data_IF_628576642313
#
_entry.id   IF_628576642313
#
_cell.length_a   1.000
_cell.length_b   1.000
_cell.length_c   1.000
_cell.angle_alpha   90.00
_cell.angle_beta   90.00
_cell.angle_gamma   90.00
#
_symmetry.space_group_name_H-M   'P 1'
#
loop_
_entity.id
_entity.type
_entity.pdbx_description
1 polymer ?
#
# COMPACT_ATOMS: atom_id res chain seq x y z
N UNK A 1 7.57 -47.31 -21.48
CA UNK A 1 9.12 -47.37 -20.34
C UNK A 1 7.95 -47.32 -19.18
N UNK A 2 8.00 -48.02 -18.30
CA UNK A 2 7.13 -48.07 -16.84
C UNK A 2 7.84 -47.09 -15.94
N UNK A 3 7.48 -46.06 -15.61
CA UNK A 3 7.66 -45.80 -14.39
C UNK A 3 8.23 -45.78 -13.37
N UNK A 4 8.94 -46.36 -12.68
CA UNK A 4 9.01 -46.92 -11.30
C UNK A 4 8.94 -45.74 -10.62
N UNK A 5 7.38 -45.84 -9.67
CA UNK A 5 6.76 -45.37 -8.52
C UNK A 5 8.15 -45.49 -7.21
N UNK A 6 8.51 -44.21 -7.47
CA UNK A 6 9.71 -44.28 -6.11
C UNK A 6 8.98 -44.35 -4.63
N UNK A 7 9.25 -45.49 -4.22
CA UNK A 7 8.64 -45.86 -3.05
C UNK A 7 9.15 -44.47 -1.78
N UNK A 8 10.13 -44.33 -1.72
CA UNK A 8 10.50 -43.05 -0.99
C UNK A 8 9.69 -41.63 -1.03
N UNK A 9 9.41 -41.20 -2.01
CA UNK A 9 8.37 -40.54 -2.29
C UNK A 9 7.04 -40.46 -1.44
N UNK A 10 6.60 -42.04 -2.14
CA UNK A 10 5.27 -42.30 -1.88
C UNK A 10 5.51 -42.51 -0.54
N UNK A 11 6.33 -42.68 0.37
CA UNK A 11 6.36 -43.29 2.14
C UNK A 11 6.43 -41.86 2.75
N UNK A 12 7.16 -40.71 2.04
CA UNK A 12 7.01 -39.05 2.39
C UNK A 12 5.54 -38.69 2.56
N UNK A 13 4.85 -39.10 1.40
CA UNK A 13 3.63 -38.11 0.86
C UNK A 13 3.19 -39.36 1.89
N UNK A 14 3.01 -40.37 2.45
CA UNK A 14 1.82 -41.29 3.18
C UNK A 14 2.77 -40.48 4.70
N UNK A 15 3.38 -40.55 5.01
CA UNK A 15 3.82 -39.84 6.42
C UNK A 15 2.99 -38.43 6.77
N UNK A 16 3.22 -37.73 5.68
CA UNK A 16 2.58 -36.15 5.73
C UNK A 16 0.74 -36.44 5.62
N UNK A 17 0.43 -37.79 5.20
CA UNK A 17 -0.63 -37.61 4.60
C UNK A 17 -1.71 -38.25 5.34
N UNK A 18 -2.16 -37.67 6.53
CA UNK A 18 -3.19 -37.90 7.20
C UNK A 18 -4.14 -38.78 6.85
N UNK A 19 -4.83 -40.11 6.29
CA UNK A 19 -5.74 -40.64 6.47
C UNK A 19 -7.26 -40.11 6.75
N UNK A 20 -6.89 -39.91 7.87
CA UNK A 20 -8.23 -39.22 9.14
C UNK A 20 -8.35 -37.66 8.92
N UNK A 21 -9.30 -37.36 8.62
CA UNK A 21 -10.07 -35.53 8.67
C UNK A 21 -10.14 -35.46 9.72
N UNK A 22 -9.41 -34.11 10.23
CA UNK A 22 -9.69 -33.70 11.71
C UNK A 22 -11.13 -33.10 11.60
N UNK A 23 -11.74 -33.49 12.55
CA UNK A 23 -13.13 -33.23 12.72
C UNK A 23 -12.85 -32.44 14.21
N UNK A 24 -13.52 -31.29 14.21
CA UNK A 24 -14.22 -30.86 15.54
C UNK A 24 -15.70 -30.42 15.52
N UNK A 25 -15.69 -29.91 16.96
CA UNK A 25 -17.23 -29.22 16.85
C UNK A 25 -17.29 -27.83 17.54
N UNK A 26 -18.78 -26.83 16.99
CA UNK A 26 -18.57 -25.92 17.38
C UNK A 26 -18.80 -25.94 19.53
N UNK A 27 -18.26 -25.61 20.14
CA UNK A 27 -18.41 -25.62 21.56
C UNK A 27 -19.16 -24.54 22.29
N UNK A 28 -18.69 -23.27 21.72
CA UNK A 28 -19.86 -21.70 21.79
C UNK A 28 -19.29 -20.82 21.17
N UNK A 29 -19.91 -19.97 21.28
CA UNK A 29 -19.79 -18.74 20.24
C UNK A 29 -19.41 -17.67 21.18
N UNK A 30 -18.79 -16.40 20.52
CA UNK A 30 -18.28 -15.15 21.21
C UNK A 30 -18.33 -14.30 20.45
N UNK A 31 -19.71 -13.14 20.05
CA UNK A 31 -19.57 -12.28 18.74
C UNK A 31 -19.34 -13.28 17.68
N UNK A 32 -18.41 -12.56 16.77
CA UNK A 32 -18.24 -13.28 15.09
C UNK A 32 -16.99 -14.84 15.50
N UNK A 33 -16.84 -14.86 17.25
CA UNK A 33 -15.89 -16.25 17.27
C UNK A 33 -16.78 -17.33 17.40
N UNK A 34 -16.01 -18.44 16.81
CA UNK A 34 -16.54 -19.88 17.46
C UNK A 34 -15.52 -20.54 18.18
N UNK A 35 -15.71 -21.02 19.24
CA UNK A 35 -14.92 -21.63 19.84
C UNK A 35 -14.88 -23.31 19.35
N UNK A 36 -14.00 -24.09 19.21
CA UNK A 36 -13.85 -25.62 18.59
C UNK A 36 -12.82 -26.09 19.11
N UNK A 37 -13.44 -27.30 19.52
CA UNK A 37 -12.33 -27.98 20.08
C UNK A 37 -11.72 -29.10 18.85
N UNK A 38 -10.70 -28.63 18.24
CA UNK A 38 -9.99 -28.92 17.13
C UNK A 38 -8.31 -29.51 16.65
N UNK A 39 -7.88 -30.83 16.97
CA UNK A 39 -6.88 -31.42 17.31
C UNK A 39 -6.06 -30.73 16.30
N UNK A 40 -4.45 -30.39 16.66
CA UNK A 40 -3.49 -29.87 16.25
C UNK A 40 -3.85 -29.19 14.86
N UNK A 41 -4.55 -28.34 15.28
CA UNK A 41 -4.32 -27.05 14.23
C UNK A 41 -3.67 -25.64 15.04
N UNK A 42 -3.24 -24.91 14.46
CA UNK A 42 -2.34 -23.86 14.86
C UNK A 42 -2.86 -22.56 14.17
N UNK A 43 -2.74 -21.25 14.80
CA UNK A 43 -3.24 -19.53 14.81
C UNK A 43 -2.64 -20.01 12.99
N UNK A 44 -3.56 -19.24 12.43
CA UNK A 44 -3.36 -19.35 10.85
C UNK A 44 -4.27 -20.70 9.96
N UNK A 45 -4.24 -21.57 11.10
CA UNK A 45 -4.51 -23.01 10.14
C UNK A 45 -6.41 -22.59 9.27
N UNK A 46 -6.51 -22.90 8.45
CA UNK A 46 -7.94 -22.39 7.56
C UNK A 46 -8.94 -24.07 8.04
N UNK A 47 -9.94 -23.69 8.34
CA UNK A 47 -10.96 -24.92 8.51
C UNK A 47 -12.59 -24.44 7.71
N UNK A 48 -12.91 -25.52 7.87
CA UNK A 48 -14.42 -25.52 7.29
C UNK A 48 -15.61 -25.85 8.04
N UNK A 49 -16.46 -24.31 8.32
CA UNK A 49 -17.47 -25.25 8.85
C UNK A 49 -18.83 -25.56 8.07
N UNK A 50 -19.17 -26.74 8.54
CA UNK A 50 -20.32 -27.30 7.74
C UNK A 50 -21.15 -27.81 8.83
N UNK A 51 -22.69 -26.96 8.80
CA UNK A 51 -24.24 -26.94 9.04
C UNK A 51 -24.37 -28.80 9.21
N UNK A 52 -25.36 -28.50 10.35
CA UNK A 52 -25.95 -30.04 9.56
C UNK A 52 -27.55 -30.29 8.66
N UNK A 53 -27.70 -28.91 8.21
CA UNK A 53 -28.34 -28.49 6.71
C UNK A 53 -27.44 -28.74 5.32
N UNK A 54 -25.87 -28.89 5.38
CA UNK A 54 -25.17 -28.92 4.25
C UNK A 54 -24.89 -27.98 4.04
N UNK A 55 -25.10 -26.51 4.60
CA UNK A 55 -24.49 -25.17 4.18
C UNK A 55 -22.30 -25.16 4.80
N UNK A 56 -21.92 -24.46 4.00
CA UNK A 56 -20.30 -24.44 4.25
C UNK A 56 -20.02 -23.44 4.41
N UNK A 57 -19.21 -22.79 4.91
CA UNK A 57 -18.00 -21.77 4.88
C UNK A 57 -16.80 -22.01 5.55
N UNK A 58 -15.48 -21.31 4.89
CA UNK A 58 -14.41 -21.16 5.28
C UNK A 58 -14.45 -20.43 6.25
N UNK A 59 -12.97 -20.89 7.01
CA UNK A 59 -12.65 -19.56 7.97
C UNK A 59 -11.45 -20.15 8.61
N UNK A 60 -10.85 -19.52 9.60
CA UNK A 60 -9.44 -19.48 10.16
C UNK A 60 -9.53 -19.65 11.55
N UNK A 61 -8.40 -20.36 11.99
CA UNK A 61 -8.00 -20.45 13.90
C UNK A 61 -7.12 -18.94 14.37
N UNK A 62 -7.71 -18.22 14.64
CA UNK A 62 -7.54 -16.40 14.85
C UNK A 62 -6.50 -17.03 16.69
N UNK A 63 -6.76 -17.79 17.08
CA UNK A 63 -6.35 -18.05 18.71
C UNK A 63 -6.55 -19.39 18.97
N UNK A 64 -5.72 -19.76 20.19
CA UNK A 64 -5.67 -21.36 20.75
C UNK A 64 -5.87 -20.85 22.34
N UNK A 65 -6.42 -21.65 23.03
CA UNK A 65 -6.47 -21.74 24.20
C UNK A 65 -6.43 -22.98 24.69
N UNK A 66 -5.49 -24.05 25.22
CA UNK A 66 -5.33 -25.00 25.75
C UNK A 66 -5.67 -25.92 24.39
N UNK A 67 -6.95 -26.32 24.76
CA UNK A 67 -7.52 -27.95 23.88
C UNK A 67 -8.69 -26.97 22.16
N UNK A 68 -8.65 -25.65 22.86
CA UNK A 68 -9.74 -25.09 22.16
C UNK A 68 -9.47 -23.97 21.25
N UNK A 69 -9.83 -24.02 20.15
CA UNK A 69 -9.13 -23.25 19.44
C UNK A 69 -10.21 -22.29 19.20
N UNK A 70 -10.08 -21.01 18.80
CA UNK A 70 -11.14 -19.47 18.39
C UNK A 70 -10.69 -19.62 17.13
N UNK A 71 -11.98 -19.70 16.67
CA UNK A 71 -12.41 -19.83 14.91
C UNK A 71 -12.97 -18.69 14.02
N UNK A 72 -12.92 -18.35 13.38
CA UNK A 72 -13.43 -16.50 12.46
C UNK A 72 -13.65 -17.57 10.95
N UNK A 73 -15.06 -17.26 10.74
CA UNK A 73 -15.55 -17.38 9.41
C UNK A 73 -15.14 -16.84 8.72
N UNK A 74 -15.02 -16.39 7.42
CA UNK A 74 -14.81 -15.85 6.11
C UNK A 74 -15.97 -14.78 5.92
N UNK A 75 -17.20 -15.55 5.94
CA UNK A 75 -18.28 -14.44 5.82
C UNK A 75 -19.27 -15.37 7.00
N UNK A 76 -20.84 -14.67 6.96
CA UNK A 76 -21.56 -15.06 7.86
C UNK A 76 -22.24 -16.38 7.35
N UNK A 77 -22.53 -17.41 8.31
CA UNK A 77 -22.72 -18.69 7.84
C UNK A 77 -24.40 -18.83 9.22
N UNK A 78 -25.51 -18.57 8.39
CA UNK A 78 -26.80 -19.37 9.25
C UNK A 78 -26.61 -20.67 9.74
N UNK A 79 -26.99 -20.71 10.39
CA UNK A 79 -27.68 -22.46 11.19
C UNK A 79 -25.96 -23.18 11.79
N UNK A 80 -25.50 -22.15 12.49
CA UNK A 80 -24.38 -22.64 13.04
C UNK A 80 -24.66 -22.86 14.85
N UNK A 81 -24.44 -24.30 14.97
CA UNK A 81 -24.80 -24.98 16.19
C UNK A 81 -24.11 -25.82 16.95
N UNK A 82 -24.53 -26.24 18.06
CA UNK A 82 -23.37 -27.18 18.49
C UNK A 82 -23.12 -28.28 17.56
N UNK A 83 -23.88 -28.70 16.64
CA UNK A 83 -23.51 -29.84 15.82
C UNK A 83 -22.98 -29.80 14.77
N UNK A 84 -22.45 -28.33 14.24
CA UNK A 84 -21.94 -28.05 13.30
C UNK A 84 -20.04 -28.51 13.17
N UNK A 85 -19.91 -29.29 12.59
CA UNK A 85 -18.55 -29.47 12.16
C UNK A 85 -17.82 -28.93 11.88
N UNK A 86 -16.31 -29.11 12.35
CA UNK A 86 -15.37 -28.08 11.52
C UNK A 86 -13.92 -28.63 11.05
N UNK A 87 -13.88 -28.50 9.76
CA UNK A 87 -12.55 -29.64 9.34
C UNK A 87 -11.76 -28.89 8.91
N UNK A 88 -10.33 -29.28 9.61
CA UNK A 88 -9.00 -28.48 9.42
C UNK A 88 -8.63 -28.69 8.02
N UNK A 89 -8.91 -27.64 7.20
CA UNK A 89 -8.30 -28.05 5.74
C UNK A 89 -6.75 -27.97 5.40
N UNK A 90 -6.39 -26.81 5.85
CA UNK A 90 -5.02 -26.03 5.73
C UNK A 90 -4.23 -26.13 6.92
N UNK A 91 -2.80 -25.82 6.91
CA UNK A 91 -2.21 -25.06 8.20
C UNK A 91 -2.17 -23.86 7.91
N UNK A 92 -1.79 -23.71 7.20
CA UNK A 92 -1.48 -22.35 6.12
C UNK A 92 -2.72 -21.52 5.68
N UNK A 93 -2.50 -19.96 5.18
CA UNK A 93 -3.26 -20.07 3.47
C UNK A 93 -2.32 -20.01 2.42
N UNK A 94 -2.78 -20.49 1.83
CA UNK A 94 -1.87 -20.50 0.37
C UNK A 94 -2.57 -20.08 -0.83
N UNK A 95 -1.68 -19.35 -1.51
CA UNK A 95 -1.95 -18.39 -3.21
C UNK A 95 -1.28 -19.12 -3.93
N UNK A 96 -2.01 -19.32 -5.03
CA UNK A 96 -1.35 -19.77 -6.71
C UNK A 96 -0.73 -18.08 -7.50
N UNK A 97 0.45 -17.82 -7.54
CA UNK A 97 0.84 -16.46 -7.86
C UNK A 97 1.91 -17.14 -9.23
N UNK A 98 1.47 -16.17 -10.29
CA UNK A 98 2.20 -16.26 -11.53
C UNK A 98 1.59 -15.59 -12.64
N UNK A 99 2.50 -15.22 -13.87
CA UNK A 99 2.25 -13.86 -14.87
C UNK A 99 0.08 -13.89 -14.96
N UNK A 100 -0.38 -15.21 -14.93
CA UNK A 100 -1.06 -15.32 -15.24
C UNK A 100 -2.53 -14.15 -14.52
N UNK A 101 -2.02 -13.77 -13.12
CA UNK A 101 -2.39 -12.69 -13.02
C UNK A 101 -2.88 -11.55 -12.91
N UNK A 102 -1.71 -10.94 -13.76
CA UNK A 102 -1.61 -9.49 -14.70
C UNK A 102 -2.71 -9.20 -15.67
N UNK A 103 -3.13 -8.28 -15.27
CA UNK A 103 -4.69 -7.78 -15.84
C UNK A 103 -5.88 -8.33 -15.13
N UNK A 104 -5.88 -8.67 -13.86
CA UNK A 104 -6.89 -9.07 -13.26
C UNK A 104 -7.24 -8.36 -12.06
N UNK A 105 -8.49 -8.58 -11.64
CA UNK A 105 -8.77 -8.34 -10.77
C UNK A 105 -9.45 -9.73 -9.33
N UNK A 106 -9.06 -9.79 -8.35
CA UNK A 106 -9.15 -10.94 -7.92
C UNK A 106 -9.38 -10.64 -6.51
N UNK A 107 -10.34 -11.52 -5.49
CA UNK A 107 -10.13 -11.28 -4.32
C UNK A 107 -9.11 -12.14 -3.14
N UNK A 108 -9.51 -12.21 -2.09
CA UNK A 108 -8.05 -12.34 -1.08
C UNK A 108 -7.72 -14.04 -1.07
N UNK A 109 -8.63 -14.81 -1.97
CA UNK A 109 -8.23 -16.48 -2.56
C UNK A 109 -7.50 -16.19 -4.27
N UNK A 110 -7.32 -15.59 -4.62
CA UNK A 110 -7.15 -15.31 -5.94
C UNK A 110 -8.42 -15.58 -7.17
N UNK A 111 -9.46 -15.74 -6.82
CA UNK A 111 -10.55 -16.28 -7.84
C UNK A 111 -10.85 -14.94 -8.15
N UNK A 112 -10.91 -14.97 -9.33
CA UNK A 112 -11.35 -13.92 -10.64
C UNK A 112 -13.15 -12.64 -10.11
N UNK A 113 -12.38 -11.78 -9.77
CA UNK A 113 -14.13 -11.15 -10.02
C UNK A 113 -14.44 -9.87 -10.86
N UNK A 114 -13.46 -10.54 -12.00
CA UNK A 114 -13.62 -8.66 -13.34
C UNK A 114 -14.80 -9.64 -14.14
N UNK A 115 -15.20 -10.51 -13.81
CA UNK A 115 -15.94 -10.99 -15.40
C UNK A 115 -15.13 -11.70 -16.22
N UNK A 116 -14.36 -11.81 -16.46
CA UNK A 116 -13.15 -12.28 -17.84
C UNK A 116 -13.00 -13.49 -17.75
N UNK A 117 -13.50 -14.36 -16.88
CA UNK A 117 -13.36 -15.52 -16.74
C UNK A 117 -12.41 -16.14 -15.97
N UNK A 118 -12.30 -17.57 -15.67
CA UNK A 118 -11.68 -18.51 -15.16
C UNK A 118 -10.01 -18.29 -14.94
N UNK A 119 -9.35 -17.80 -13.81
CA UNK A 119 -7.67 -17.81 -13.98
C UNK A 119 -7.21 -19.29 -14.40
N UNK A 120 -6.49 -19.60 -15.07
CA UNK A 120 -5.56 -20.72 -14.98
C UNK A 120 -4.66 -20.78 -13.83
N UNK A 121 -4.42 -21.74 -12.84
CA UNK A 121 -4.21 -21.63 -11.86
C UNK A 121 -2.55 -22.11 -12.00
N UNK A 122 -1.83 -21.06 -11.79
CA UNK A 122 -0.20 -21.18 -11.61
C UNK A 122 0.18 -22.18 -10.99
N UNK A 123 1.37 -23.22 -11.50
CA UNK A 123 1.79 -24.30 -10.56
C UNK A 123 2.55 -23.71 -9.65
N UNK A 124 2.66 -22.40 -9.15
CA UNK A 124 3.39 -21.93 -8.08
C UNK A 124 2.18 -21.47 -7.12
N UNK A 125 3.18 -22.07 -5.64
CA UNK A 125 2.07 -21.97 -4.43
C UNK A 125 2.53 -21.45 -3.82
N UNK A 126 2.26 -20.41 -3.17
CA UNK A 126 3.23 -19.56 -1.73
C UNK A 126 2.00 -19.13 -0.54
N UNK A 127 2.72 -20.00 0.64
CA UNK A 127 1.98 -19.55 2.34
C UNK A 127 2.06 -17.91 1.85
N UNK A 128 0.73 -16.81 2.41
CA UNK A 128 0.44 -15.68 2.52
C UNK A 128 1.23 -15.06 3.74
N UNK A 129 1.77 -15.97 4.84
CA UNK A 129 2.90 -15.66 5.61
C UNK A 129 3.99 -15.95 5.20
N UNK A 130 4.82 -14.82 4.44
CA UNK A 130 5.97 -14.82 4.11
C UNK A 130 7.52 -14.78 5.37
N UNK A 131 8.58 -15.44 5.07
CA UNK A 131 9.89 -15.06 6.23
C UNK A 131 10.03 -13.48 5.79
N UNK A 132 10.58 -13.10 6.88
CA UNK A 132 11.21 -11.97 7.01
C UNK A 132 12.38 -12.40 6.09
N UNK A 133 12.84 -10.96 5.70
CA UNK A 133 14.19 -10.92 4.92
C UNK A 133 15.11 -10.58 5.71
N UNK A 134 16.51 -11.37 5.71
CA UNK A 134 17.45 -10.99 6.44
C UNK A 134 18.17 -9.49 6.37
N UNK A 135 17.90 -8.15 7.41
CA UNK A 135 18.42 -7.02 7.04
C UNK A 135 19.86 -7.04 6.54
N UNK A 136 20.87 -7.88 6.65
CA UNK A 136 22.19 -7.68 6.14
C UNK A 136 21.95 -8.30 4.63
N UNK A 137 21.00 -8.98 4.28
CA UNK A 137 20.92 -9.42 3.00
C UNK A 137 20.07 -8.36 2.33
N UNK A 138 19.55 -7.50 2.35
CA UNK A 138 19.21 -6.13 1.47
C UNK A 138 19.92 -5.05 1.14
N UNK A 139 20.34 -5.49 -0.02
CA UNK A 139 20.95 -3.79 -0.83
C UNK A 139 20.09 -2.71 -0.86
N UNK A 140 21.37 -1.58 -0.01
CA UNK A 140 20.82 -0.38 -0.31
C UNK A 140 20.41 0.28 -1.68
N UNK A 141 19.29 1.19 -1.11
CA UNK A 141 18.63 1.80 -2.35
C UNK A 141 19.40 2.39 -3.04
N UNK A 142 19.41 2.72 -4.58
CA UNK A 142 20.61 3.59 -5.35
C UNK A 142 20.25 4.13 -6.47
N UNK A 143 18.47 3.41 -6.88
CA UNK A 143 17.80 3.82 -8.01
C UNK A 143 16.89 4.48 -7.50
N UNK A 144 16.65 5.87 -8.42
CA UNK A 144 15.43 6.44 -8.38
C UNK A 144 14.34 5.10 -9.33
N UNK A 145 12.84 5.80 -8.85
CA UNK A 145 11.58 5.52 -9.05
C UNK A 145 11.11 6.59 -9.82
N UNK A 146 10.71 6.35 -11.15
CA UNK A 146 9.93 7.93 -11.67
C UNK A 146 8.59 7.04 -11.30
N UNK A 147 7.67 8.35 -10.53
CA UNK A 147 6.57 7.94 -10.02
C UNK A 147 5.46 8.27 -11.25
N UNK A 148 5.51 9.15 -12.32
CA UNK A 148 4.74 9.41 -12.79
C UNK A 148 4.35 10.69 -12.46
N UNK A 149 4.47 11.51 -11.06
CA UNK A 149 4.04 12.79 -10.63
C UNK A 149 4.96 13.75 -10.60
N UNK A 150 4.81 14.69 -11.08
CA UNK A 150 6.06 15.66 -11.43
C UNK A 150 6.22 16.42 -9.84
N UNK A 151 5.74 16.52 -8.70
CA UNK A 151 5.96 16.82 -7.49
C UNK A 151 6.48 15.90 -6.27
N UNK A 152 6.61 14.70 -6.93
CA UNK A 152 6.87 13.76 -6.23
C UNK A 152 8.51 13.31 -6.73
N UNK A 153 8.61 13.44 -8.05
CA UNK A 153 10.28 13.21 -8.79
C UNK A 153 10.56 14.15 -8.44
N UNK A 154 10.54 15.61 -8.50
CA UNK A 154 11.33 17.12 -8.30
C UNK A 154 11.58 16.85 -6.74
N UNK A 155 10.69 16.73 -5.37
CA UNK A 155 10.77 17.09 -4.06
C UNK A 155 10.77 16.11 -3.09
N UNK A 156 10.06 14.69 -3.76
CA UNK A 156 10.30 13.43 -3.12
C UNK A 156 10.78 12.43 -3.59
N UNK A 157 11.72 12.35 -4.46
CA UNK A 157 12.08 11.68 -5.17
C UNK A 157 11.97 9.67 -4.77
N UNK A 158 11.01 9.09 -5.15
CA UNK A 158 11.38 7.71 -4.51
C UNK A 158 12.50 6.70 -5.29
N UNK A 159 12.44 5.96 -4.19
CA UNK A 159 13.46 4.90 -4.74
C UNK A 159 13.20 3.25 -4.26
N UNK A 160 13.50 2.64 -5.50
CA UNK A 160 13.59 1.43 -6.03
C UNK A 160 13.62 0.75 -4.83
N UNK A 161 12.32 -0.28 -3.83
CA UNK A 161 12.08 -0.88 -2.88
C UNK A 161 12.50 0.00 -1.42
N UNK A 162 11.93 1.34 -1.81
CA UNK A 162 11.58 2.76 -0.89
C UNK A 162 10.02 2.01 -0.18
N UNK A 163 9.46 2.55 1.01
CA UNK A 163 8.48 2.39 1.23
C UNK A 163 8.31 3.45 2.13
N UNK A 164 7.04 4.07 1.03
CA UNK A 164 6.54 5.71 1.72
C UNK A 164 5.00 5.88 1.72
N UNK A 165 4.47 6.52 2.65
CA UNK A 165 3.18 6.52 3.39
C UNK A 165 2.52 7.96 2.31
N UNK A 166 1.29 7.77 2.09
CA UNK A 166 0.55 8.78 1.55
C UNK A 166 -0.74 8.87 2.59
N UNK A 167 -0.51 9.66 3.38
CA UNK A 167 -1.46 10.43 4.34
C UNK A 167 -2.43 11.54 3.89
N UNK A 168 -3.62 10.94 3.68
CA UNK A 168 -4.43 11.57 3.36
C UNK A 168 -6.12 12.11 4.05
N UNK A 169 -7.10 12.65 4.18
CA UNK A 169 -7.92 12.77 4.43
C UNK A 169 -8.81 12.70 3.68
N UNK A 170 -10.30 12.46 3.85
CA UNK A 170 -11.42 12.21 2.76
C UNK A 170 -11.65 13.31 1.51
N UNK A 171 -11.45 13.21 0.38
CA UNK A 171 -11.67 13.47 -0.92
C UNK A 171 -10.80 14.72 -1.31
N UNK A 172 -9.59 14.31 -0.94
CA UNK A 172 -8.58 15.01 -1.53
C UNK A 172 -7.56 14.55 -2.58
N UNK A 173 -7.96 13.95 -3.15
CA UNK A 173 -7.73 13.20 -4.73
C UNK A 173 -6.84 12.18 -4.42
N UNK A 174 -6.66 10.90 -3.26
CA UNK A 174 -6.04 9.96 -2.91
C UNK A 174 -6.38 8.95 -4.73
N UNK A 175 -7.10 8.62 -4.76
CA UNK A 175 -7.47 7.97 -5.60
C UNK A 175 -6.64 7.91 -6.87
N UNK A 176 -7.22 9.46 -7.54
CA UNK A 176 -7.09 10.15 -8.65
C UNK A 176 -4.87 9.71 -8.52
N UNK A 177 -4.46 10.30 -7.23
CA UNK A 177 -3.21 10.24 -7.15
C UNK A 177 -2.13 8.83 -7.13
N UNK A 178 -2.96 7.56 -6.71
CA UNK A 178 -2.59 5.97 -6.98
C UNK A 178 -2.69 6.03 -8.35
N UNK A 179 -3.69 6.26 -8.88
CA UNK A 179 -4.17 5.71 -10.44
C UNK A 179 -3.04 6.33 -11.14
N UNK A 180 -2.54 7.51 -10.85
CA UNK A 180 -1.34 8.07 -11.88
C UNK A 180 0.06 7.46 -11.28
N UNK A 181 0.48 7.46 -10.28
CA UNK A 181 1.75 6.94 -9.68
C UNK A 181 1.28 5.40 -10.70
N UNK A 182 0.12 4.66 -10.73
CA UNK A 182 0.29 3.17 -11.25
C UNK A 182 0.20 3.22 -12.98
N UNK A 183 -0.22 4.31 -13.17
CA UNK A 183 -0.64 4.38 -14.67
C UNK A 183 0.74 4.86 -15.50
N UNK A 184 1.76 5.35 -14.67
CA UNK A 184 3.00 6.13 -15.16
C UNK A 184 4.14 6.23 -14.79
N UNK A 185 4.38 4.90 -13.48
CA UNK A 185 5.40 4.67 -12.67
C UNK A 185 6.00 3.44 -13.84
N UNK A 186 7.76 3.79 -13.21
CA UNK A 186 8.27 3.27 -14.40
C UNK A 186 8.56 1.72 -13.56
N UNK A 187 7.42 1.07 -12.85
CA UNK A 187 7.95 -0.17 -11.88
C UNK A 187 7.44 -1.38 -13.38
N UNK A 188 7.61 -2.93 -12.97
CA UNK A 188 7.74 -3.74 -14.13
C UNK A 188 6.46 -4.02 -14.25
N UNK A 189 5.72 -4.40 -12.60
CA UNK A 189 4.80 -4.63 -12.30
C UNK A 189 3.94 -3.81 -10.87
N UNK A 190 2.78 -3.78 -11.51
CA UNK A 190 1.75 -2.78 -10.03
C UNK A 190 1.07 -4.09 -9.45
N UNK A 191 1.39 -4.52 -8.08
CA UNK A 191 0.33 -4.66 -7.53
C UNK A 191 -0.57 -4.40 -6.20
N UNK A 192 -1.77 -3.82 -6.82
CA UNK A 192 -2.65 -2.76 -5.98
C UNK A 192 -3.56 -3.96 -4.84
N UNK A 193 -3.94 -3.49 -3.34
CA UNK A 193 -4.28 -4.04 -2.89
C UNK A 193 -5.83 -3.00 -2.26
N UNK A 194 -7.11 -3.05 -2.47
CA UNK A 194 -7.82 -2.23 -2.25
C UNK A 194 -8.53 -2.97 -0.67
N UNK A 195 -8.56 -2.32 0.30
CA UNK A 195 -8.79 -3.01 1.67
C UNK A 195 -10.29 -1.84 1.88
N UNK A 196 -10.95 -2.14 1.93
CA UNK A 196 -11.92 -1.77 3.09
C UNK A 196 -12.88 -0.66 3.21
N UNK A 197 -12.18 -0.51 1.27
CA UNK A 197 -13.09 0.39 0.09
C UNK A 197 -14.43 0.04 -0.31
N UNK A 198 -14.95 1.37 -0.60
CA UNK A 198 -16.68 0.73 -1.04
C UNK A 198 -16.66 0.56 -2.18
N UNK A 199 -17.47 -0.90 -2.29
CA UNK A 199 -17.45 -1.35 -4.19
C UNK A 199 -17.48 -0.14 -4.78
N UNK A 200 -18.27 0.54 -4.95
CA UNK A 200 -18.53 2.28 -5.94
C UNK A 200 -17.05 2.73 -6.21
N UNK A 201 -16.53 2.65 -5.07
CA UNK A 201 -15.19 3.44 -5.22
C UNK A 201 -13.70 2.57 -5.82
N UNK A 202 -14.30 1.41 -5.91
CA UNK A 202 -13.29 0.12 -6.37
C UNK A 202 -13.63 -0.18 -7.62
N UNK A 203 -14.74 0.27 -8.39
CA UNK A 203 -15.03 -0.13 -9.51
C UNK A 203 -14.86 1.28 -10.47
N UNK A 204 -14.94 2.56 -9.48
CA UNK A 204 -14.34 4.37 -10.24
C UNK A 204 -13.00 3.69 -10.24
N UNK A 205 -12.29 3.67 -9.41
CA UNK A 205 -10.68 3.56 -9.22
C UNK A 205 -10.32 2.53 -10.68
N UNK A 206 -10.95 1.26 -10.65
CA UNK A 206 -10.30 0.34 -11.71
C UNK A 206 -10.79 1.03 -13.64
N UNK A 207 -11.61 1.63 -13.18
CA UNK A 207 -12.29 2.07 -14.78
C UNK A 207 -11.90 3.67 -15.36
N UNK A 208 -12.05 4.25 -14.07
CA UNK A 208 -11.06 5.74 -14.48
C UNK A 208 -10.15 6.25 -14.02
N UNK A 209 -9.42 5.72 -12.86
CA UNK A 209 -7.96 5.78 -12.20
C UNK A 209 -7.22 5.13 -12.43
N UNK A 210 -7.35 3.85 -12.57
CA UNK A 210 -6.27 3.22 -13.46
C UNK A 210 -6.21 2.77 -14.85
N UNK A 211 -7.61 2.89 -15.59
CA UNK A 211 -8.09 2.50 -17.19
C UNK A 211 -7.42 1.33 -17.21
N UNK A 212 -7.44 1.06 -18.35
CA UNK A 212 -7.14 0.07 -19.14
C UNK A 212 -5.16 -0.51 -19.57
N UNK A 213 -5.10 0.53 -19.09
CA UNK A 213 -3.34 0.69 -19.77
C UNK A 213 -3.10 0.38 -18.45
N UNK A 214 -3.33 1.23 -17.22
CA UNK A 214 -2.49 1.05 -16.39
C UNK A 214 -3.55 -0.74 -15.25
N UNK A 215 -4.25 -1.17 -16.06
CA UNK A 215 -4.88 -2.54 -15.24
C UNK A 215 -3.95 -3.71 -16.24
N UNK A 216 -3.57 -3.44 -17.40
CA UNK A 216 -2.83 -4.46 -18.21
C UNK A 216 -1.71 -4.56 -17.51
N UNK A 217 -1.11 -3.91 -16.87
CA UNK A 217 0.55 -3.80 -16.09
C UNK A 217 0.17 -4.61 -14.70
N UNK A 218 -1.30 -4.22 -13.87
CA UNK A 218 -1.18 -4.45 -12.66
C UNK A 218 -2.42 -5.60 -12.70
N UNK A 219 -2.05 -6.15 -11.27
CA UNK A 219 -2.50 -7.19 -10.73
C UNK A 219 -3.42 -6.56 -9.28
N UNK A 220 -5.07 -6.41 -9.23
CA UNK A 220 -6.01 -5.92 -7.92
C UNK A 220 -6.20 -6.78 -7.38
N UNK A 221 -5.84 -6.67 -5.89
CA UNK A 221 -6.75 -7.39 -4.88
C UNK A 221 -7.76 -6.60 -4.43
N UNK A 222 -8.99 -6.97 -4.02
CA UNK A 222 -10.16 -6.39 -3.28
C UNK A 222 -10.50 -7.19 -2.33
N UNK A 223 -10.46 -6.38 -1.19
CA UNK A 223 -11.16 -6.75 -0.25
C UNK A 223 -12.76 -5.45 0.28
N UNK A 224 -13.81 -5.56 0.09
CA UNK A 224 -14.34 -4.23 0.26
C UNK A 224 -15.10 -3.91 1.51
N UNK A 225 -15.23 -2.75 1.89
CA UNK A 225 -15.96 -2.77 3.39
C UNK A 225 -17.02 -3.31 3.98
N UNK A 226 -17.62 -3.98 2.81
CA UNK A 226 -18.80 -5.05 3.64
C UNK A 226 -18.17 -6.52 3.60
N UNK A 227 -17.08 -6.79 3.21
CA UNK A 227 -16.04 -7.75 3.56
C UNK A 227 -16.05 -8.17 4.98
N UNK A 228 -15.45 -9.43 5.69
CA UNK A 228 -15.43 -9.55 6.71
C UNK A 228 -14.04 -9.00 7.41
N UNK A 229 -13.60 -8.36 8.54
CA UNK A 229 -12.30 -8.60 8.78
C UNK A 229 -11.44 -9.23 8.68
N UNK A 230 -10.92 -10.69 8.92
CA UNK A 230 -10.59 -11.34 8.49
C UNK A 230 -10.39 -11.57 7.30
N UNK A 231 -10.92 -11.24 5.59
CA UNK A 231 -11.15 -11.25 4.40
C UNK A 231 -10.04 -10.11 3.96
N UNK A 232 -10.30 -8.92 5.03
CA UNK A 232 -9.75 -7.56 5.12
C UNK A 232 -8.52 -7.76 5.10
N UNK A 233 -8.08 -8.06 6.11
CA UNK A 233 -6.80 -8.28 7.09
C UNK A 233 -5.82 -9.07 6.27
N UNK A 234 -6.73 -10.42 5.36
CA UNK A 234 -5.66 -11.45 4.57
C UNK A 234 -5.65 -10.92 2.92
N UNK A 235 -6.32 -10.00 2.54
CA UNK A 235 -6.14 -9.37 0.87
C UNK A 235 -4.37 -8.55 1.10
N UNK A 236 -4.20 -8.04 2.29
CA UNK A 236 -2.89 -7.30 2.27
C UNK A 236 -1.74 -8.39 2.59
N UNK A 237 -1.91 -9.19 2.87
CA UNK A 237 -0.75 -10.55 3.05
C UNK A 237 -1.20 -11.00 1.47
N UNK A 238 -2.44 -11.77 1.07
CA UNK A 238 -2.15 -12.02 -0.39
C UNK A 238 -1.33 -11.11 -1.44
N UNK A 239 -1.80 -9.65 -1.18
CA UNK A 239 -1.31 -8.68 -2.35
C UNK A 239 0.34 -8.62 -2.56
N UNK A 240 0.64 -8.75 -1.10
CA UNK A 240 2.18 -8.81 -0.61
C UNK A 240 2.97 -9.73 -1.15
N UNK A 241 2.09 -11.33 -0.77
CA UNK A 241 2.34 -12.70 -1.22
C UNK A 241 3.08 -12.74 -3.16
N UNK A 242 1.97 -11.63 -3.52
CA UNK A 242 1.90 -11.94 -5.53
C UNK A 242 3.09 -10.76 -5.26
N UNK A 243 3.39 -9.75 -4.87
CA UNK A 243 4.30 -8.62 -5.18
C UNK A 243 6.03 -9.51 -4.77
N UNK A 244 5.82 -10.04 -3.89
CA UNK A 244 6.91 -11.36 -3.45
C UNK A 244 7.82 -11.93 -4.33
N UNK A 245 6.55 -12.67 -4.95
CA UNK A 245 6.69 -13.41 -6.42
C UNK A 245 7.49 -12.74 -7.43
N UNK A 246 6.94 -11.97 -7.57
CA UNK A 246 7.16 -11.18 -8.90
C UNK A 246 8.78 -11.01 -9.00
N UNK A 247 8.96 -9.76 -7.67
CA UNK A 247 10.12 -9.72 -7.11
C UNK A 247 11.20 -10.96 -6.80
N UNK A 248 10.76 -11.90 -6.91
CA UNK A 248 11.54 -13.36 -6.40
C UNK A 248 12.07 -13.51 -8.02
N UNK A 249 11.20 -13.10 -9.07
CA UNK A 249 11.65 -13.39 -10.63
C UNK A 249 12.14 -11.97 -11.11
N UNK A 250 13.15 -11.08 -10.40
CA UNK A 250 13.65 -9.88 -11.22
C UNK A 250 12.83 -9.28 -11.16
N UNK A 251 12.32 -8.92 -11.10
CA UNK A 251 10.82 -7.38 -11.03
C UNK A 251 11.02 -6.13 -10.11
N UNK A 252 10.99 -4.97 -10.64
CA UNK A 252 10.60 -4.33 -9.84
C UNK A 252 8.91 -3.91 -10.04
N UNK A 253 9.15 -4.22 -8.76
CA UNK A 253 7.74 -4.28 -8.78
C UNK A 253 6.98 -2.83 -7.34
N UNK A 254 5.59 -2.54 -8.07
CA UNK A 254 5.28 -1.78 -7.78
C UNK A 254 3.91 -1.74 -6.60
N UNK A 255 4.33 -2.09 -4.84
CA UNK A 255 2.71 -2.48 -4.33
C UNK A 255 2.54 -1.00 -3.70
N UNK A 256 1.22 -1.09 -4.08
CA UNK A 256 0.02 -0.30 -3.40
C UNK A 256 -1.03 -0.64 -2.54
N UNK A 257 -1.17 -0.06 -1.22
CA UNK A 257 -2.11 -0.75 -0.17
C UNK A 257 -3.20 0.40 -0.08
N UNK A 258 -4.39 0.25 -0.49
CA UNK A 258 -5.04 1.66 -0.01
C UNK A 258 -6.53 0.71 0.78
N UNK A 259 -6.51 0.57 2.02
CA UNK A 259 -5.67 1.49 3.00
C UNK A 259 -4.89 0.41 4.07
N UNK A 260 -3.57 1.11 4.72
CA UNK A 260 -3.32 0.10 5.61
C UNK A 260 -4.31 0.74 7.31
N UNK A 261 -4.61 1.48 6.78
CA UNK A 261 -5.50 2.14 7.76
C UNK A 261 -6.75 1.12 8.15
N UNK A 262 -7.80 0.48 7.12
CA UNK A 262 -8.50 -0.20 6.77
C UNK A 262 -7.94 -1.90 7.23
N UNK A 263 -6.85 -2.01 7.29
CA UNK A 263 -5.85 -3.04 7.25
C UNK A 263 -5.96 -3.41 9.33
N UNK A 264 -5.48 -2.08 9.50
CA UNK A 264 -5.41 -2.07 10.86
C UNK A 264 -6.60 -1.94 11.85
N UNK A 265 -7.87 -1.61 11.00
CA UNK A 265 -9.21 -1.41 11.77
C UNK A 265 -9.62 -3.02 11.67
N UNK A 266 -9.42 -3.80 10.29
CA UNK A 266 -9.47 -5.32 10.46
C UNK A 266 -9.12 -5.89 11.80
N UNK A 267 -7.35 -6.06 12.17
CA UNK A 267 -6.90 -6.47 13.14
C UNK A 267 -7.49 -6.25 14.74
N UNK A 268 -7.96 -4.55 14.58
CA UNK A 268 -8.79 -4.36 15.74
C UNK A 268 -10.16 -5.24 16.36
N UNK A 269 -10.22 -5.36 14.87
CA UNK A 269 -11.85 -6.18 15.11
C UNK A 269 -11.02 -7.60 15.38
N UNK A 270 -10.65 -8.47 14.92
CA UNK A 270 -9.92 -9.35 15.29
C UNK A 270 -9.64 -9.08 16.69
N UNK A 271 -8.91 -8.56 17.05
CA UNK A 271 -8.25 -8.90 17.96
C UNK A 271 -9.12 -8.65 19.31
N UNK A 272 -9.91 -7.29 19.09
CA UNK A 272 -10.71 -7.26 20.24
C UNK A 272 -11.99 -8.53 20.57
N UNK A 273 -11.98 -9.29 19.37
CA UNK A 273 -13.31 -10.13 19.57
C UNK A 273 -12.77 -11.62 19.95
N UNK A 274 -11.48 -11.05 19.97
CA UNK A 274 -10.20 -12.34 20.79
C UNK A 274 -10.13 -11.76 22.16
N UNK A 275 -10.76 -11.10 22.66
CA UNK A 275 -10.83 -10.74 24.07
C UNK A 275 -9.47 -10.12 24.45
N UNK A 276 -8.50 -9.34 23.47
CA UNK A 276 -7.00 -8.54 23.40
C UNK A 276 -8.20 -7.56 24.83
N UNK A 277 -7.43 -6.70 24.87
CA UNK A 277 -7.79 -5.42 25.54
C UNK A 277 -7.63 -4.16 24.59
N UNK A 278 -8.66 -3.09 24.66
CA UNK A 278 -8.18 -1.87 23.71
C UNK A 278 -7.18 -1.38 24.92
N UNK A 279 -6.17 -0.42 23.84
CA UNK A 279 -5.44 0.75 23.75
C UNK A 279 -5.93 1.97 23.36
N UNK A 280 -4.82 3.16 23.05
CA UNK A 280 -5.14 3.99 22.54
C UNK A 280 -5.61 4.11 21.16
N UNK A 281 -6.80 4.84 21.15
CA UNK A 281 -8.39 4.88 20.38
C UNK A 281 -8.64 3.78 20.14
N UNK A 282 -8.54 2.85 20.79
CA UNK A 282 -9.37 1.17 20.77
C UNK A 282 -8.99 0.58 20.11
N UNK A 283 -7.50 0.78 19.30
CA UNK A 283 -6.47 -0.22 19.22
C UNK A 283 -5.86 -1.12 20.05
N UNK A 284 -5.92 -2.24 19.80
CA UNK A 284 -4.93 -3.71 20.36
C UNK A 284 -3.58 -3.49 20.15
N UNK A 285 -2.49 -4.16 20.88
CA UNK A 285 -1.11 -4.35 20.89
C UNK A 285 -0.83 -5.28 19.58
N UNK A 286 -1.65 -5.93 19.43
CA UNK A 286 -1.37 -6.67 18.07
C UNK A 286 -1.80 -5.69 16.91
N UNK A 287 -2.47 -5.11 16.96
CA UNK A 287 -2.05 -4.11 15.57
C UNK A 287 -1.18 -3.52 15.36
N UNK A 288 -0.31 -2.95 16.27
CA UNK A 288 1.01 -2.54 16.15
C UNK A 288 2.42 -3.46 15.78
N UNK A 289 1.81 -4.63 16.27
CA UNK A 289 2.79 -5.65 15.76
C UNK A 289 2.32 -6.50 14.48
N UNK A 290 1.25 -6.13 14.21
CA UNK A 290 0.92 -6.41 12.69
C UNK A 290 1.46 -5.75 11.68
N UNK A 291 1.40 -4.41 11.94
CA UNK A 291 1.82 -3.44 10.82
C UNK A 291 3.32 -3.04 10.48
N UNK A 292 4.32 -3.57 11.29
CA UNK A 292 6.23 -3.90 10.58
C UNK A 292 5.78 -5.43 10.00
N UNK A 293 5.31 -5.93 10.80
CA UNK A 293 5.15 -7.77 9.67
C UNK A 293 4.69 -7.60 8.08
N UNK A 294 4.15 -6.54 8.40
CA UNK A 294 3.25 -6.53 6.87
C UNK A 294 4.48 -5.56 5.90
N UNK A 295 4.33 -4.24 6.58
CA UNK A 295 5.25 -3.50 5.39
C UNK A 295 6.92 -3.55 5.64
N UNK A 296 6.98 -4.33 6.02
CA UNK A 296 8.55 -4.68 6.33
C UNK A 296 8.64 -5.88 4.88
N UNK A 297 8.22 -6.04 4.54
CA UNK A 297 8.23 -7.04 3.83
C UNK A 297 8.50 -6.69 2.41
N UNK A 298 7.72 -5.20 1.80
CA UNK A 298 8.27 -4.40 0.64
C UNK A 298 9.92 -3.92 1.19
N UNK A 299 10.79 -3.82 -0.37
CA UNK A 299 12.21 -3.37 -0.14
C UNK A 299 12.82 -4.20 -0.94
N UNK A 300 14.22 -4.16 -0.94
CA UNK A 300 15.31 -4.78 -1.87
C UNK A 300 15.65 -5.93 -1.81
N UNK A 301 16.02 -6.61 -2.41
CA UNK A 301 16.73 -8.15 -2.35
C UNK A 301 17.84 -8.23 -3.65
N UNK A 302 18.13 -8.89 -3.31
CA UNK A 302 19.44 -9.51 -4.74
C UNK A 302 18.85 -9.84 -5.61
N UNK A 303 17.54 -9.88 -5.83
CA UNK A 303 16.59 -10.67 -7.17
C UNK A 303 15.80 -9.32 -7.71
N UNK A 304 15.31 -8.56 -7.13
CA UNK A 304 14.46 -7.73 -7.79
C UNK A 304 13.98 -6.81 -6.35
N UNK A 305 12.89 -5.70 -6.21
CA UNK A 305 12.49 -4.64 -5.05
C UNK A 305 10.87 -4.52 -5.46
N UNK A 306 10.58 -4.50 -4.54
CA UNK A 306 9.06 -4.09 -3.95
C UNK A 306 9.14 -2.93 -3.51
N UNK A 307 8.67 -1.92 -4.15
CA UNK A 307 8.85 -0.37 -3.89
C UNK A 307 7.37 -0.15 -3.03
N UNK A 308 6.77 -0.11 -1.51
CA UNK A 308 5.83 -0.18 -1.33
C UNK A 308 4.81 1.33 -0.80
N UNK A 309 3.73 1.82 -1.51
CA UNK A 309 2.91 3.09 -1.77
C UNK A 309 2.10 2.09 -0.20
N UNK A 310 1.60 3.39 0.27
CA UNK A 310 0.91 2.65 1.62
C UNK A 310 0.11 4.08 2.15
N UNK A 311 -1.03 3.76 1.81
CA UNK A 311 -2.21 4.73 2.31
C UNK A 311 -2.51 4.98 4.19
N UNK A 312 -2.70 5.87 4.18
CA UNK A 312 -3.37 6.18 5.75
C UNK A 312 -4.18 7.48 5.38
N UNK A 313 -5.16 6.88 6.05
CA UNK A 313 -6.29 7.70 6.76
C UNK A 313 -6.39 9.16 7.86
N UNK A 314 -6.05 9.91 7.25
CA UNK A 314 -5.89 10.91 8.66
C UNK A 314 -6.92 11.45 8.65
N UNK A 315 -7.77 11.21 9.99
CA UNK A 315 -9.09 12.43 9.83
C UNK A 315 -9.09 13.70 10.36
N UNK A 316 -9.33 14.91 9.66
CA UNK A 316 -9.25 16.33 10.18
C UNK A 316 -7.66 16.78 9.58
N UNK A 317 -6.76 16.20 9.12
CA UNK A 317 -5.39 16.44 9.59
C UNK A 317 -4.83 15.78 10.66
N UNK A 318 -5.14 14.95 11.57
CA UNK A 318 -4.24 14.34 12.78
C UNK A 318 -3.48 13.65 12.20
N UNK A 319 -2.13 14.17 11.76
CA UNK A 319 -1.23 13.20 12.10
C UNK A 319 -0.50 12.64 13.11
N UNK A 320 -0.92 12.88 14.38
CA UNK A 320 -0.83 12.50 15.65
C UNK A 320 -1.85 10.73 16.01
N UNK A 321 -2.47 10.69 14.64
CA UNK A 321 -2.77 9.27 15.07
C UNK A 321 -2.25 8.55 15.20
N UNK A 322 -2.76 7.54 15.96
CA UNK A 322 -1.67 5.86 15.99
C UNK A 322 -1.30 5.11 15.22
N UNK A 323 -1.82 5.14 14.00
CA UNK A 323 -1.67 4.46 13.02
C UNK A 323 -0.87 5.41 12.03
N UNK A 324 -1.06 6.37 11.76
CA UNK A 324 0.07 7.29 11.25
C UNK A 324 0.59 7.62 11.52
N UNK A 325 1.44 7.79 13.04
CA UNK A 325 2.75 7.67 13.84
C UNK A 325 3.17 6.58 13.46
N UNK A 326 2.60 5.22 13.82
CA UNK A 326 3.04 4.31 13.58
C UNK A 326 3.79 3.58 12.28
N UNK A 327 2.86 3.98 10.83
CA UNK A 327 3.26 4.00 9.56
C UNK A 327 4.47 5.05 9.28
N UNK A 328 4.85 5.91 9.75
CA UNK A 328 5.48 6.83 9.42
C UNK A 328 6.73 6.88 10.14
N UNK A 329 6.52 5.97 11.47
CA UNK A 329 7.84 5.59 12.19
C UNK A 329 8.71 4.38 11.33
N UNK A 330 7.73 3.55 10.80
CA UNK A 330 8.16 2.01 9.99
C UNK A 330 8.68 2.64 7.98
N UNK A 331 7.92 3.67 7.68
CA UNK A 331 8.01 4.00 6.70
C UNK A 331 9.36 5.33 6.09
N UNK A 332 10.09 4.64 5.37
CA UNK A 332 10.99 5.28 4.72
C UNK A 332 11.03 7.34 3.90
N UNK A 333 9.63 7.61 4.33
CA UNK A 333 8.67 8.96 4.05
C UNK A 333 7.56 9.00 3.71
N UNK A 334 7.05 10.12 3.74
CA UNK A 334 5.72 10.48 3.67
C UNK A 334 5.18 11.49 2.85
N UNK A 335 4.35 11.54 1.69
CA UNK A 335 3.75 12.12 1.05
C UNK A 335 2.22 12.82 2.39
N UNK A 336 1.91 13.85 2.32
CA UNK A 336 1.01 14.49 2.79
C UNK A 336 0.00 15.20 1.67
N UNK A 337 -0.84 14.44 1.41
CA UNK A 337 -2.04 15.21 0.65
C UNK A 337 -3.16 16.17 1.60
N UNK A 338 -2.97 17.44 1.11
CA UNK A 338 -3.62 18.93 1.84
C UNK A 338 -5.34 19.20 1.38
N UNK A 339 -6.01 19.32 1.90
CA UNK A 339 -7.27 19.56 1.81
C UNK A 339 -7.46 21.26 1.53
N UNK A 340 -6.42 22.02 1.67
CA UNK A 340 -6.31 23.66 1.34
C UNK A 340 -5.71 23.21 0.12
N UNK A 341 -4.88 22.67 -0.27
CA UNK A 341 -4.32 22.93 -1.85
C UNK A 341 -5.65 22.03 -2.62
N UNK A 342 -6.46 21.30 -2.27
CA UNK A 342 -7.42 20.98 -3.04
C UNK A 342 -8.27 21.81 -2.94
N UNK A 343 -8.96 22.84 -2.28
CA UNK A 343 -9.71 23.53 -2.28
C UNK A 343 -9.51 24.83 -2.91
N UNK A 344 -7.95 24.91 -2.97
CA UNK A 344 -7.18 25.96 -4.13
C UNK A 344 -7.02 25.01 -5.59
N UNK A 345 -7.90 24.41 -6.07
CA UNK A 345 -7.87 23.56 -7.17
C UNK A 345 -6.49 23.53 -7.67
N UNK A 346 -5.22 22.88 -7.02
CA UNK A 346 -4.29 22.34 -7.01
C UNK A 346 -4.26 20.89 -6.81
N UNK A 347 -4.03 20.29 -8.15
CA UNK A 347 -3.81 18.73 -7.94
C UNK A 347 -2.58 18.56 -9.08
N UNK A 348 -1.73 17.16 -8.17
CA UNK A 348 -1.94 16.48 -7.65
C UNK A 348 -2.03 17.39 -6.08
N UNK A 349 -2.71 17.14 -4.87
CA UNK A 349 -3.12 18.29 -3.84
C UNK A 349 -1.41 17.46 -2.74
N UNK A 350 -0.82 17.30 -3.42
CA UNK A 350 0.26 17.39 -2.42
C UNK A 350 1.02 18.31 -1.62
N UNK A 351 1.36 18.65 -0.49
CA UNK A 351 2.09 19.56 0.13
C UNK A 351 3.72 19.23 0.29
N UNK A 352 4.13 19.44 -0.69
CA UNK A 352 5.56 19.73 -0.71
C UNK A 352 6.43 19.63 0.59
N UNK A 353 5.98 20.67 1.06
CA UNK A 353 6.36 21.07 2.56
C UNK A 353 6.45 20.60 3.58
N UNK A 354 5.26 19.62 3.93
CA UNK A 354 4.90 18.72 4.64
C UNK A 354 5.34 17.31 4.67
N UNK A 355 5.75 17.57 3.02
CA UNK A 355 6.17 16.09 2.61
C UNK A 355 8.10 15.42 2.56
N UNK A 356 8.13 14.30 2.80
CA UNK A 356 9.87 14.06 3.16
C UNK A 356 10.09 12.43 2.09
N UNK A 357 11.10 12.30 1.73
CA UNK A 357 11.05 11.28 1.11
C UNK A 357 13.17 10.99 2.04
N UNK A 358 13.23 9.92 2.80
CA UNK A 358 14.20 9.83 3.50
C UNK A 358 15.71 9.24 2.44
N UNK A 359 15.29 9.07 1.29
CA UNK A 359 16.21 7.98 0.40
C UNK A 359 16.49 8.87 -0.50
N UNK A 360 15.75 10.47 -1.26
CA UNK A 360 15.77 10.81 -2.17
C UNK A 360 17.52 11.41 -2.08
N UNK A 361 17.82 11.87 -1.19
CA UNK A 361 19.70 12.17 -1.45
C UNK A 361 20.53 11.38 -1.40
N UNK A 362 20.07 10.26 -1.43
CA UNK A 362 20.46 8.66 -2.25
C UNK A 362 20.72 8.21 -3.81
N UNK A 363 19.62 8.94 -4.22
CA UNK A 363 18.69 8.60 -5.35
C UNK A 363 19.01 9.83 -7.12
N UNK A 364 19.16 10.54 -6.46
CA UNK A 364 19.22 11.97 -7.02
C UNK A 364 20.47 12.56 -7.40
N UNK A 365 21.04 13.28 -7.98
CA UNK A 365 22.37 14.22 -8.10
C UNK A 365 22.45 15.25 -7.13
N UNK A 366 23.88 15.52 -7.12
CA UNK A 366 23.86 16.96 -5.54
C UNK A 366 22.94 17.81 -6.16
N UNK A 367 23.15 18.03 -7.72
CA UNK A 367 22.49 19.32 -8.16
C UNK A 367 21.21 18.99 -7.94
N UNK A 368 20.03 18.10 -8.28
CA UNK A 368 18.99 18.03 -7.98
C UNK A 368 18.80 18.35 -6.31
N UNK A 369 19.37 17.72 -5.52
CA UNK A 369 19.53 18.34 -4.46
C UNK A 369 19.20 19.73 -3.92
N UNK A 370 20.38 20.71 -4.44
CA UNK A 370 20.74 21.86 -4.15
C UNK A 370 18.84 22.74 -5.07
N UNK A 371 19.29 22.46 -6.10
CA UNK A 371 17.89 22.77 -6.69
C UNK A 371 16.60 22.86 -5.91
N UNK A 372 16.24 21.46 -5.68
CA UNK A 372 14.87 21.32 -5.07
C UNK A 372 14.96 22.18 -3.77
N UNK A 373 15.80 21.96 -3.03
CA UNK A 373 16.37 22.45 -1.51
C UNK A 373 15.88 24.18 -1.81
N UNK A 374 16.08 24.69 -2.77
CA UNK A 374 16.46 25.96 -3.11
C UNK A 374 14.67 26.76 -3.28
N UNK A 375 14.07 26.01 -4.14
CA UNK A 375 12.97 26.20 -4.57
C UNK A 375 12.20 25.82 -3.37
N UNK A 376 12.37 24.75 -2.36
CA UNK A 376 11.39 24.14 -1.17
C UNK A 376 11.45 26.06 -0.04
N UNK A 377 12.56 25.94 -0.26
CA UNK A 377 13.26 27.29 0.65
C UNK A 377 12.55 28.67 -0.13
N UNK A 378 12.16 28.75 -0.85
CA UNK A 378 11.22 30.08 -1.79
C UNK A 378 9.59 29.30 -1.33
N UNK A 379 9.33 28.48 -1.80
CA UNK A 379 7.81 27.72 -1.45
C UNK A 379 7.47 28.20 0.06
N UNK A 380 8.36 27.91 1.20
CA UNK A 380 8.50 28.48 2.70
C UNK A 380 8.45 29.51 2.60
N UNK A 381 8.85 30.22 2.51
CA UNK A 381 8.95 32.10 2.53
C UNK A 381 7.88 32.63 1.85
N UNK A 382 7.01 32.06 0.55
CA UNK A 382 6.47 32.69 0.14
C UNK A 382 4.81 31.87 0.94
N UNK A 383 4.90 30.97 1.98
CA UNK A 383 3.77 30.31 2.50
C UNK A 383 3.61 31.21 3.69
N UNK A 384 4.73 31.36 4.21
CA UNK A 384 4.94 32.59 5.63
C UNK A 384 4.49 32.95 5.69
N UNK A 385 4.64 34.21 4.57
CA UNK A 385 4.44 35.66 3.92
C UNK A 385 3.32 35.79 3.29
N UNK A 386 1.69 34.22 2.97
CA UNK A 386 0.73 34.30 1.89
C UNK A 386 -0.18 35.32 2.54
N UNK A 387 -0.52 35.59 4.08
CA UNK A 387 -1.14 36.72 4.72
C UNK A 387 -0.70 38.03 4.44
N UNK A 388 0.30 38.42 4.45
CA UNK A 388 0.69 39.65 4.42
C UNK A 388 0.34 39.79 2.77
N UNK A 389 0.83 39.13 2.15
CA UNK A 389 1.13 39.15 0.36
C UNK A 389 -0.55 39.92 -0.02
N UNK A 390 -1.77 38.51 0.40
CA UNK A 390 -2.68 38.33 -0.36
C UNK A 390 -3.69 39.87 0.62
N UNK A 391 -3.15 40.66 1.69
CA UNK A 391 -3.34 41.93 1.83
C UNK A 391 -3.08 43.02 1.40
N UNK A 392 -2.34 42.74 0.65
CA UNK A 392 -1.57 43.99 -0.27
C UNK A 392 -0.51 44.19 0.74
N UNK A 393 -0.28 44.56 2.04
CA UNK A 393 0.64 44.10 3.16
C UNK A 393 2.27 44.24 3.03
N UNK A 394 2.54 43.41 2.21
CA UNK A 394 4.01 43.20 2.01
C UNK A 394 4.59 44.45 1.19
N UNK A 395 5.85 44.96 1.41
CA UNK A 395 6.49 46.17 0.46
C UNK A 395 7.51 45.45 0.01
N UNK A 396 7.91 45.59 -1.28
CA UNK A 396 8.30 44.63 -2.10
C UNK A 396 9.77 45.53 -1.80
N UNK A 397 10.67 44.08 -1.60
CA UNK A 397 12.26 44.95 -1.16
C UNK A 397 12.67 45.19 0.27
N UNK A 398 11.76 44.04 0.80
CA UNK A 398 11.45 44.10 2.25
C UNK A 398 12.22 42.89 2.75
N UNK A 399 12.44 41.85 1.81
CA UNK A 399 12.82 40.83 1.51
C UNK A 399 13.21 40.12 0.47
N UNK A 400 14.48 40.03 0.35
CA UNK A 400 14.76 39.23 -1.21
C UNK A 400 14.45 38.32 -1.50
N UNK A 401 14.22 36.98 -0.37
CA UNK A 401 13.77 35.31 -0.45
C UNK A 401 12.42 35.72 -0.27
N UNK A 402 11.47 36.16 -0.33
CA UNK A 402 10.21 36.77 -0.86
C UNK A 402 10.02 36.95 -1.62
N UNK A 403 10.69 38.16 -2.31
CA UNK A 403 10.75 39.07 -3.34
C UNK A 403 10.49 37.96 -4.86
N UNK A 404 11.76 36.89 -4.23
CA UNK A 404 12.56 35.89 -5.51
C UNK A 404 10.83 34.76 -5.14
N UNK A 405 10.47 34.46 -4.10
CA UNK A 405 9.76 33.43 -4.42
C UNK A 405 8.34 34.00 -4.95
N UNK A 406 8.23 35.23 -4.89
CA UNK A 406 6.77 35.76 -5.50
C UNK A 406 7.36 36.04 -7.14
N UNK A 407 7.99 36.38 -7.81
CA UNK A 407 8.47 35.84 -9.32
C UNK A 407 8.21 34.63 -9.65
N UNK A 408 8.24 33.65 -9.05
CA UNK A 408 8.38 32.29 -9.46
C UNK A 408 7.16 31.79 -9.29
N UNK A 409 6.24 31.87 -8.20
CA UNK A 409 5.22 31.20 -7.35
C UNK A 409 3.54 30.72 -8.14
N UNK A 410 3.93 31.61 -9.26
CA UNK A 410 2.46 31.05 -10.22
C UNK A 410 3.37 29.71 -10.96
N UNK A 411 4.43 30.21 -11.56
CA UNK A 411 5.26 29.23 -12.24
C UNK A 411 5.76 28.09 -11.58
N UNK A 412 6.26 27.78 -10.63
CA UNK A 412 6.23 26.73 -9.53
C UNK A 412 4.87 25.79 -9.23
N UNK A 413 4.08 26.53 -9.28
CA UNK A 413 2.73 25.84 -8.84
C UNK A 413 2.24 25.22 -10.51
N UNK A 414 2.19 25.68 -11.57
CA UNK A 414 1.89 25.15 -12.26
C UNK A 414 3.21 23.80 -12.99
N UNK A 415 4.35 24.20 -12.79
CA UNK A 415 5.27 22.55 -13.08
C UNK A 415 4.64 21.70 -11.70
N UNK A 416 3.66 22.02 -10.66
CA UNK A 416 3.24 20.56 -9.94
C UNK A 416 1.84 20.47 -10.22
N UNK A 417 1.30 21.08 -10.68
CA UNK A 417 -0.19 21.03 -11.31
C UNK A 417 -0.03 19.74 -12.44
N UNK A 418 -0.94 18.75 -12.24
CA UNK A 418 -1.40 17.54 -13.22
C UNK A 418 -1.98 16.73 -13.34
N UNK A 419 -3.10 17.13 -14.09
CA UNK A 419 -4.20 16.48 -14.50
C UNK A 419 -4.48 15.00 -15.12
N UNK A 420 -5.05 13.89 -14.33
CA UNK A 420 -4.71 12.47 -15.20
C UNK A 420 -5.61 13.14 -16.33
N UNK A 421 -5.14 11.69 -17.08
CA UNK A 421 -5.71 11.98 -18.75
C UNK A 421 -5.73 13.38 -19.34
N UNK A 422 -4.86 14.38 -18.80
CA UNK A 422 -4.65 15.80 -19.70
C UNK A 422 -3.34 16.01 -19.56
N UNK A 423 -2.48 15.60 -18.85
CA UNK A 423 -1.10 16.35 -18.68
C UNK A 423 -0.26 15.03 -18.87
N UNK A 424 0.50 14.84 -20.01
CA UNK A 424 1.20 13.85 -20.07
C UNK A 424 2.64 14.15 -18.85
N UNK A 425 3.44 13.14 -18.55
CA UNK A 425 4.30 13.26 -17.21
C UNK A 425 5.48 13.97 -18.06
N UNK A 426 6.02 14.72 -17.34
CA UNK A 426 7.18 15.07 -17.69
C UNK A 426 8.52 14.35 -17.79
N UNK A 427 9.40 13.95 -18.54
CA UNK A 427 10.50 13.17 -17.77
C UNK A 427 11.36 13.58 -16.84
N UNK A 428 11.86 12.72 -16.59
CA UNK A 428 12.80 13.62 -15.39
C UNK A 428 13.96 14.60 -15.56
N UNK A 429 14.54 14.39 -16.88
CA UNK A 429 15.73 15.29 -17.32
C UNK A 429 14.55 17.03 -17.29
N UNK A 430 13.47 16.21 -18.35
CA UNK A 430 12.84 18.06 -18.54
C UNK A 430 12.12 18.20 -17.64
N UNK A 431 11.82 17.75 -16.58
CA UNK A 431 11.22 18.67 -15.10
C UNK A 431 12.81 19.22 -14.57
N UNK A 432 13.71 18.48 -14.04
CA UNK A 432 15.11 18.58 -13.69
C UNK A 432 15.32 20.18 -14.35
N UNK A 433 15.21 20.28 -15.81
CA UNK A 433 16.13 21.37 -16.45
C UNK A 433 15.19 22.47 -16.18
N UNK A 434 13.51 22.32 -16.32
CA UNK A 434 12.60 23.49 -15.46
C UNK A 434 12.67 23.74 -14.35
N UNK A 435 13.07 22.60 -13.91
CA UNK A 435 13.50 23.51 -12.20
C UNK A 435 14.18 24.45 -12.11
N UNK A 436 15.28 23.95 -12.63
CA UNK A 436 16.98 24.88 -12.95
C UNK A 436 16.89 25.73 -13.26
N UNK A 437 15.83 26.31 -14.84
CA UNK A 437 15.20 27.57 -15.26
C UNK A 437 15.17 28.36 -14.15
N UNK A 438 13.59 27.52 -13.47
CA UNK A 438 12.88 28.47 -12.49
C UNK A 438 13.71 29.08 -11.23
N UNK A 439 14.52 28.53 -11.05
CA UNK A 439 15.53 29.24 -9.98
C UNK A 439 16.08 30.07 -10.31
N UNK A 440 16.90 29.98 -11.61
CA UNK A 440 18.04 30.94 -12.07
C UNK A 440 17.12 31.66 -12.33
N UNK A 441 15.79 32.12 -12.88
CA UNK A 441 15.12 32.96 -13.54
C UNK A 441 14.93 33.94 -11.64
N UNK A 442 14.49 32.97 -10.24
CA UNK A 442 14.56 33.55 -9.21
C UNK A 442 14.95 34.64 -8.83
N UNK A 443 16.85 34.26 -9.12
CA UNK A 443 17.99 34.58 -9.09
C UNK A 443 18.46 35.95 -9.72
N UNK A 444 18.36 35.63 -10.79
CA UNK A 444 18.52 36.88 -11.87
C UNK A 444 17.53 38.29 -11.51
N UNK A 445 16.13 37.88 -10.98
CA UNK A 445 14.95 38.29 -10.77
C UNK A 445 15.09 39.74 -9.62
N UNK A 446 15.96 39.45 -9.27
CA UNK A 446 16.54 40.61 -8.03
C UNK A 446 18.16 41.25 -8.20
N UNK A 447 18.76 40.01 -8.97
CA UNK A 447 20.57 40.60 -9.33
C UNK A 447 20.39 40.28 -11.01
N UNK A 448 19.92 41.46 -11.33
CA UNK A 448 20.17 41.83 -13.08
C UNK A 448 21.66 41.13 -13.24
N UNK A 449 21.86 40.24 -14.05
CA UNK A 449 23.38 40.35 -14.84
C UNK A 449 23.59 41.73 -15.61
N UNK A 450 25.17 42.27 -14.71
CA UNK A 450 25.09 43.36 -15.49
C UNK A 450 25.17 43.34 -16.94
N UNK A 451 24.48 44.92 -17.14
CA UNK A 451 24.44 44.86 -18.73
C UNK A 451 25.71 45.14 -19.33
N UNK A 452 26.19 44.04 -20.41
CA UNK A 452 27.28 44.40 -21.09
C UNK A 452 27.15 45.64 -21.71
N UNK A 453 28.24 46.81 -21.61
CA UNK A 453 28.13 47.90 -21.84
C UNK A 453 28.49 48.10 -23.42
N UNK A 454 27.84 47.99 -24.61
CA UNK A 454 28.74 48.31 -25.96
C UNK A 454 29.36 49.72 -26.28
#
# INVERSE_FOLDING_TARGET
MSKSLDIETIHKTYEYSSPYQKIGKVVSSKGMLYEVNLARAVIGSNVEFVTEFGDSCLGEVVSIDGNKCLTMPYEELTGINSETKVYLKDLTTKIHVGPELIGRVIDFQGNPIDGKGAIEKSRTVRSIYGAPINPLERPPIKESLDSGVNAINAFMTVGKGQRLAIMAGSGVGKSVTLGMIAQSSSADINVIALIGERGREVREFIENDLGPEGLAKSIVVVATSDTSALIRAKAAFVATTIAEHFRDESKDVLLMMDSVTRFAMAYREISLSAGEPPGQKGYTPTVFAQLPKLLERAGTTKAGTITGIYTVLVEGGDMDEPIADAVRGISDGHIILSRELASKNQFPAIDVLQSLSRVMNKVVTREHQVVAGHLRDLMAAYRDNEDLINVGAYAKGSNPKVDKALVIHDQLMDLLKQYQGLSEPMSTDELYDNMVSLAKYAEDSINPPAREED
#
